data_IF_277307793568
#
_entry.id   IF_277307793568
#
_cell.length_a   1.000
_cell.length_b   1.000
_cell.length_c   1.000
_cell.angle_alpha   90.00
_cell.angle_beta   90.00
_cell.angle_gamma   90.00
#
_symmetry.space_group_name_H-M   'P 1'
#
loop_
_entity.id
_entity.type
_entity.pdbx_description
1 polymer ?
#
# COMPACT_ATOMS: atom_id res chain seq x y z
N UNK A 1 -54.40 32.64 40.87
CA UNK A 1 -53.58 31.57 40.93
C UNK A 1 -52.36 31.04 39.92
N UNK A 2 -51.35 31.57 39.89
CA UNK A 2 -50.12 31.88 38.79
C UNK A 2 -49.62 30.49 38.43
N UNK A 3 -50.07 29.84 37.36
CA UNK A 3 -48.94 28.64 36.81
C UNK A 3 -47.50 28.95 36.49
N UNK A 4 -46.62 28.49 37.10
CA UNK A 4 -45.00 28.62 36.57
C UNK A 4 -45.05 27.02 35.93
N UNK A 5 -45.42 27.07 34.74
CA UNK A 5 -44.13 26.47 33.91
C UNK A 5 -42.81 26.06 33.86
N UNK A 6 -42.73 25.21 34.68
CA UNK A 6 -40.90 24.76 34.57
C UNK A 6 -40.64 24.07 33.18
N UNK A 7 -40.00 24.80 32.39
CA UNK A 7 -39.71 24.41 30.90
C UNK A 7 -38.30 23.86 31.33
N UNK A 8 -38.07 22.48 31.66
CA UNK A 8 -36.70 21.49 32.07
C UNK A 8 -35.75 22.12 30.95
N UNK A 9 -34.93 22.76 30.69
CA UNK A 9 -33.90 23.19 29.69
C UNK A 9 -33.34 21.83 29.60
N UNK A 10 -33.44 20.60 28.51
CA UNK A 10 -32.46 20.12 28.33
C UNK A 10 -31.36 20.18 27.58
N UNK A 11 -30.70 20.45 28.27
CA UNK A 11 -29.09 20.40 28.11
C UNK A 11 -29.09 19.47 27.29
N UNK A 12 -29.10 19.59 25.64
CA UNK A 12 -28.37 18.78 24.79
C UNK A 12 -27.01 18.56 25.79
N UNK A 13 -26.63 17.58 26.10
CA UNK A 13 -25.28 17.37 26.90
C UNK A 13 -24.58 16.89 25.65
N UNK A 14 -23.50 17.14 24.98
CA UNK A 14 -22.93 16.77 23.84
C UNK A 14 -22.84 15.55 24.00
N UNK A 15 -22.49 14.50 22.92
CA UNK A 15 -22.80 13.03 23.04
C UNK A 15 -21.51 12.91 22.57
N UNK A 16 -20.65 12.51 23.84
CA UNK A 16 -19.08 12.02 23.24
C UNK A 16 -19.09 11.02 21.77
N UNK A 17 -18.21 11.63 20.62
CA UNK A 17 -17.98 10.87 19.53
C UNK A 17 -16.55 10.77 19.68
N UNK A 18 -16.20 9.14 19.48
CA UNK A 18 -14.78 8.77 19.57
C UNK A 18 -14.93 8.45 17.68
N UNK A 19 -13.46 8.72 17.43
CA UNK A 19 -12.69 7.94 16.40
C UNK A 19 -12.03 6.10 17.07
N UNK A 20 -12.77 5.33 16.21
CA UNK A 20 -12.27 3.79 16.34
C UNK A 20 -11.28 3.59 15.32
N UNK A 21 -10.60 2.80 15.26
CA UNK A 21 -10.04 1.85 14.43
C UNK A 21 -9.33 0.72 14.74
N UNK A 22 -9.41 -0.65 13.71
CA UNK A 22 -8.92 -1.58 14.40
C UNK A 22 -8.63 -2.99 13.31
N UNK A 23 -8.66 -4.06 13.28
CA UNK A 23 -8.30 -5.69 12.73
C UNK A 23 -9.76 -5.79 12.90
N UNK A 24 -10.82 -6.45 11.90
CA UNK A 24 -11.70 -6.57 12.17
C UNK A 24 -11.68 -8.27 12.29
N UNK A 25 -12.36 -8.51 13.99
CA UNK A 25 -12.24 -9.94 14.44
C UNK A 25 -14.10 -10.38 13.55
N UNK A 26 -14.97 -9.38 13.69
CA UNK A 26 -16.13 -10.40 13.27
C UNK A 26 -17.27 -8.98 12.90
N UNK A 27 -17.53 -9.37 11.98
CA UNK A 27 -19.29 -8.53 11.92
C UNK A 27 -20.39 -9.66 11.76
N UNK A 28 -22.05 -8.57 11.81
CA UNK A 28 -22.62 -9.85 12.52
C UNK A 28 -23.67 -8.42 11.87
N UNK A 29 -24.69 -8.18 10.62
CA UNK A 29 -24.93 -7.64 9.60
C UNK A 29 -26.48 -7.73 9.44
N UNK A 30 -26.97 -9.58 9.96
CA UNK A 30 -28.42 -9.83 9.31
C UNK A 30 -29.04 -10.24 10.80
N UNK A 31 -28.42 -10.02 11.88
CA UNK A 31 -28.74 -10.12 13.29
C UNK A 31 -29.93 -9.17 14.09
N UNK A 32 -30.40 -9.54 15.09
CA UNK A 32 -31.32 -8.70 15.54
C UNK A 32 -30.79 -7.22 16.39
N UNK A 33 -29.03 -7.41 16.06
CA UNK A 33 -28.24 -6.45 16.91
C UNK A 33 -27.01 -6.26 15.60
N UNK A 34 -26.73 -5.65 14.44
CA UNK A 34 -26.14 -5.30 13.67
C UNK A 34 -24.68 -4.94 14.39
N UNK A 35 -23.53 -5.14 14.18
CA UNK A 35 -22.43 -4.82 14.68
C UNK A 35 -21.19 -5.49 14.40
N UNK A 36 -19.97 -4.35 14.59
CA UNK A 36 -18.53 -5.04 14.24
C UNK A 36 -17.80 -5.16 15.44
N UNK A 37 -17.24 -6.34 15.58
CA UNK A 37 -15.84 -6.74 16.53
C UNK A 37 -15.01 -6.53 15.72
N UNK A 38 -13.83 -5.59 16.60
CA UNK A 38 -12.52 -5.16 16.43
C UNK A 38 -11.08 -5.12 17.47
N UNK A 39 -10.27 -5.29 16.89
CA UNK A 39 -9.16 -5.54 17.56
C UNK A 39 -8.46 -4.16 17.93
N UNK A 40 -8.65 -3.54 18.52
CA UNK A 40 -8.34 -1.96 19.07
C UNK A 40 -6.74 -1.52 18.95
N UNK A 41 -6.54 -1.11 17.46
CA UNK A 41 -5.24 -1.34 17.48
C UNK A 41 -4.05 -0.76 18.66
N UNK A 42 -4.83 0.59 19.54
CA UNK A 42 -3.85 0.97 20.62
C UNK A 42 -4.24 0.23 22.08
N UNK A 43 -5.64 -0.48 22.33
CA UNK A 43 -5.33 -1.53 23.60
C UNK A 43 -5.18 -2.78 23.21
N UNK A 44 -5.22 -3.31 22.05
CA UNK A 44 -4.86 -4.20 21.54
C UNK A 44 -6.32 -5.53 22.25
N UNK A 45 -7.51 -4.75 22.43
CA UNK A 45 -8.84 -5.34 23.00
C UNK A 45 -10.16 -5.55 21.99
N UNK A 46 -10.58 -6.45 22.14
CA UNK A 46 -11.80 -6.75 21.53
C UNK A 46 -12.70 -5.23 21.38
N UNK A 47 -13.45 -4.85 20.90
CA UNK A 47 -14.20 -3.96 20.89
C UNK A 47 -15.60 -4.17 20.24
N UNK A 48 -16.33 -3.96 20.62
CA UNK A 48 -17.79 -4.16 19.57
C UNK A 48 -18.51 -2.48 18.93
N UNK A 49 -18.82 -2.33 18.17
CA UNK A 49 -19.46 -1.05 17.79
C UNK A 49 -20.96 -1.35 17.55
N UNK A 50 -21.97 -0.77 17.64
CA UNK A 50 -23.16 -1.11 17.17
C UNK A 50 -23.65 -0.41 15.70
N UNK A 51 -24.70 -0.92 14.87
CA UNK A 51 -24.57 0.21 13.75
C UNK A 51 -25.69 -0.08 13.29
N UNK A 52 -26.85 0.81 12.48
CA UNK A 52 -28.00 0.39 11.62
C UNK A 52 -27.77 -0.77 10.60
N UNK A 53 -29.00 -1.61 10.15
CA UNK A 53 -28.39 -2.71 9.23
C UNK A 53 -28.39 -2.19 7.60
N UNK A 54 -29.07 -0.88 7.41
CA UNK A 54 -28.33 -0.03 6.34
C UNK A 54 -26.87 -0.12 6.04
N UNK A 55 -26.27 0.66 6.88
CA UNK A 55 -25.39 0.63 7.15
C UNK A 55 -24.32 -0.15 7.09
N UNK A 56 -24.78 -1.29 7.60
CA UNK A 56 -24.06 -2.81 7.64
C UNK A 56 -24.10 -3.35 6.04
N UNK A 57 -25.13 -3.22 5.45
CA UNK A 57 -25.31 -3.89 3.78
C UNK A 57 -24.10 -2.90 2.88
N UNK A 58 -24.35 -1.79 3.62
CA UNK A 58 -23.97 -0.83 2.18
C UNK A 58 -22.03 -0.83 2.44
N UNK A 59 -22.00 -0.93 3.27
CA UNK A 59 -20.27 -1.01 3.98
C UNK A 59 -19.61 -2.88 3.35
N UNK A 60 -20.66 -3.47 3.20
CA UNK A 60 -19.92 -5.10 3.09
C UNK A 60 -20.84 -6.29 1.85
N UNK A 61 -20.09 -5.44 1.24
CA UNK A 61 -20.54 -6.92 0.05
C UNK A 61 -20.44 -8.54 0.83
N UNK A 62 -20.39 -9.76 0.10
CA UNK A 62 -20.15 -11.04 0.63
C UNK A 62 -18.48 -11.09 1.01
N UNK A 63 -18.15 -10.43 1.17
CA UNK A 63 -16.65 -10.76 1.71
C UNK A 63 -16.36 -11.07 2.85
N UNK A 64 -15.20 -12.02 3.09
CA UNK A 64 -14.65 -12.68 4.41
C UNK A 64 -13.86 -11.50 4.75
N UNK A 65 -14.33 -11.24 6.43
CA UNK A 65 -13.88 -10.35 7.13
C UNK A 65 -12.40 -10.40 7.65
N UNK A 66 -12.08 -11.56 7.27
CA UNK A 66 -10.30 -11.82 7.44
C UNK A 66 -9.39 -10.85 7.28
N UNK A 67 -8.20 -10.55 7.71
CA UNK A 67 -7.52 -9.16 7.22
C UNK A 67 -8.35 -7.74 6.76
N UNK A 68 -9.24 -7.70 7.19
CA UNK A 68 -10.02 -6.59 7.22
C UNK A 68 -9.81 -5.85 8.06
N UNK A 69 -9.42 -4.37 7.53
CA UNK A 69 -9.32 -3.80 9.02
C UNK A 69 -10.31 -2.28 8.95
N UNK A 70 -11.26 -1.84 10.13
CA UNK A 70 -12.33 -0.72 10.32
C UNK A 70 -11.64 0.18 11.13
N UNK A 71 -12.18 1.56 10.34
CA UNK A 71 -12.31 2.72 10.79
C UNK A 71 -13.53 3.57 10.64
N UNK A 72 -13.80 3.92 11.81
CA UNK A 72 -15.19 5.21 11.63
C UNK A 72 -15.27 5.74 12.85
N UNK A 73 -16.06 6.09 13.51
CA UNK A 73 -16.80 6.69 14.43
C UNK A 73 -17.89 6.46 15.00
N UNK A 74 -18.19 6.53 16.53
CA UNK A 74 -18.86 6.30 17.30
C UNK A 74 -19.42 7.13 18.20
N UNK A 75 -20.32 7.02 18.96
CA UNK A 75 -20.65 7.94 19.59
C UNK A 75 -21.72 6.33 20.67
N UNK A 76 -21.44 7.28 22.53
CA UNK A 76 -22.52 6.08 23.34
C UNK A 76 -23.68 6.99 23.31
N UNK A 77 -24.46 5.62 23.55
CA UNK A 77 -26.07 5.60 23.52
C UNK A 77 -26.18 6.61 24.89
N UNK A 78 -25.76 6.42 26.21
CA UNK A 78 -25.39 7.28 27.17
C UNK A 78 -24.19 7.49 28.03
N UNK A 79 -24.02 8.56 28.48
CA UNK A 79 -22.46 8.57 29.15
C UNK A 79 -21.88 7.94 30.23
N UNK A 80 -22.95 6.77 30.77
CA UNK A 80 -22.44 6.04 31.63
C UNK A 80 -23.06 4.15 31.31
N UNK A 81 -22.89 4.47 29.46
CA UNK A 81 -23.55 3.25 29.25
C UNK A 81 -22.01 2.43 28.57
N UNK A 82 -21.84 1.41 28.17
CA UNK A 82 -20.24 0.78 27.25
C UNK A 82 -20.79 0.66 25.88
N UNK A 83 -22.25 0.70 25.93
CA UNK A 83 -23.41 0.75 24.18
C UNK A 83 -22.01 1.86 23.16
N UNK A 84 -21.43 1.86 22.31
CA UNK A 84 -21.00 2.36 20.93
C UNK A 84 -21.74 2.23 19.79
N UNK A 85 -22.35 3.28 19.59
CA UNK A 85 -23.24 2.97 17.91
C UNK A 85 -22.31 4.39 16.94
N UNK A 86 -22.48 3.41 15.78
CA UNK A 86 -21.93 3.95 14.77
C UNK A 86 -22.41 5.51 14.04
N UNK A 87 -21.58 6.42 13.86
CA UNK A 87 -21.91 8.01 13.37
C UNK A 87 -21.80 7.56 12.38
N UNK A 88 -22.76 7.43 11.06
CA UNK A 88 -22.24 7.50 9.79
C UNK A 88 -21.80 6.25 9.55
N UNK A 89 -21.35 6.00 7.89
CA UNK A 89 -20.77 4.59 7.50
C UNK A 89 -19.74 4.36 7.85
N UNK A 90 -19.20 3.25 8.18
CA UNK A 90 -17.29 3.43 8.71
C UNK A 90 -16.79 2.39 7.35
N UNK A 91 -15.31 2.99 7.15
CA UNK A 91 -14.56 2.69 6.43
C UNK A 91 -13.90 1.27 6.48
N UNK A 92 -13.95 0.58 5.57
CA UNK A 92 -13.83 -0.93 5.84
C UNK A 92 -12.72 -1.26 4.48
N UNK A 93 -11.65 -1.60 5.11
CA UNK A 93 -10.24 -1.58 3.72
C UNK A 93 -9.59 -2.74 3.91
N UNK A 94 -8.28 -3.21 3.22
CA UNK A 94 -7.27 -4.45 3.31
C UNK A 94 -6.51 -3.96 3.77
N UNK A 95 -5.48 -3.79 4.61
CA UNK A 95 -4.31 -2.97 5.09
C UNK A 95 -3.49 -4.03 4.37
N UNK A 96 -3.09 -3.47 2.89
CA UNK A 96 -2.12 -4.31 2.33
C UNK A 96 -0.67 -3.78 3.24
N UNK A 97 -0.10 -5.11 3.51
CA UNK A 97 1.33 -5.00 3.68
C UNK A 97 1.98 -4.81 2.73
N UNK A 98 2.71 -4.02 1.89
CA UNK A 98 3.59 -4.18 1.04
C UNK A 98 4.69 -5.09 1.40
N UNK A 99 4.56 -6.45 1.25
CA UNK A 99 5.63 -6.96 1.44
C UNK A 99 6.69 -6.11 1.04
N UNK A 100 8.20 -5.70 1.87
CA UNK A 100 8.89 -5.40 0.78
C UNK A 100 9.62 -6.42 0.15
N UNK A 101 9.25 -6.38 -1.06
CA UNK A 101 10.01 -7.59 -1.97
C UNK A 101 11.56 -7.47 -1.53
N UNK A 102 11.88 -8.81 -0.88
CA UNK A 102 13.38 -8.67 -0.59
C UNK A 102 13.92 -8.21 -2.21
N UNK A 103 15.11 -7.42 -2.52
CA UNK A 103 15.61 -7.16 -3.90
C UNK A 103 16.39 -8.61 -4.57
N UNK A 104 15.41 -9.14 -4.60
CA UNK A 104 15.60 -9.65 -6.27
C UNK A 104 16.26 -8.84 -6.95
N UNK A 105 17.71 -9.00 -7.10
CA UNK A 105 18.61 -8.44 -7.97
C UNK A 105 17.99 -8.37 -9.34
N UNK A 106 17.00 -7.21 -9.57
CA UNK A 106 16.05 -7.18 -11.06
C UNK A 106 17.26 -7.10 -12.08
N UNK A 107 18.11 -8.07 -12.48
CA UNK A 107 18.57 -8.44 -13.55
C UNK A 107 17.82 -7.97 -14.95
N UNK A 108 18.53 -7.55 -15.89
CA UNK A 108 17.81 -7.03 -16.97
C UNK A 108 19.08 -8.11 -17.82
N UNK A 109 18.20 -9.27 -18.21
CA UNK A 109 18.96 -9.74 -19.54
C UNK A 109 18.97 -8.57 -20.98
N UNK A 110 20.08 -8.38 -21.77
CA UNK A 110 20.73 -8.35 -22.57
C UNK A 110 21.53 -8.92 -23.40
N UNK A 111 20.80 -8.61 -24.77
CA UNK A 111 21.50 -9.28 -25.98
C UNK A 111 21.60 -8.16 -27.05
N UNK A 112 22.50 -8.42 -27.61
CA UNK A 112 23.05 -7.72 -29.18
C UNK A 112 24.30 -7.26 -29.82
N UNK A 113 24.25 -6.69 -30.55
CA UNK A 113 25.66 -6.26 -31.28
C UNK A 113 26.31 -5.20 -30.79
N UNK A 114 26.94 -4.30 -30.30
CA UNK A 114 27.87 -3.41 -29.95
C UNK A 114 28.06 -2.36 -31.16
N UNK A 115 27.64 -1.60 -31.15
CA UNK A 115 28.12 -0.46 -32.12
C UNK A 115 28.84 0.56 -31.72
N UNK A 116 28.83 1.29 -31.06
CA UNK A 116 29.46 2.16 -30.72
C UNK A 116 29.91 1.60 -28.75
N UNK A 117 30.80 2.31 -28.60
CA UNK A 117 31.51 2.17 -26.74
C UNK A 117 32.25 3.51 -26.63
N UNK A 118 32.41 3.83 -25.18
CA UNK A 118 33.29 5.04 -24.58
C UNK A 118 33.45 4.08 -23.45
N UNK A 119 34.52 4.24 -23.45
CA UNK A 119 35.70 3.38 -22.62
C UNK A 119 35.45 4.27 -21.09
N UNK A 120 35.71 5.82 -21.47
CA UNK A 120 35.39 7.05 -20.67
C UNK A 120 34.47 6.95 -19.38
N UNK A 121 33.29 7.15 -19.82
CA UNK A 121 31.85 7.18 -19.78
C UNK A 121 30.99 5.80 -19.39
N UNK A 122 31.53 4.73 -19.61
CA UNK A 122 31.18 3.46 -19.85
C UNK A 122 29.79 3.25 -20.51
N UNK A 123 29.53 4.38 -21.53
CA UNK A 123 28.14 4.72 -22.56
C UNK A 123 28.75 3.21 -23.41
N UNK A 124 27.70 2.59 -23.99
CA UNK A 124 27.67 1.74 -25.33
C UNK A 124 26.40 1.99 -26.00
N UNK A 125 26.44 1.80 -27.24
CA UNK A 125 25.10 2.34 -28.39
C UNK A 125 25.41 0.60 -28.77
N UNK A 126 24.09 -0.40 -28.34
CA UNK A 126 24.07 -1.73 -28.91
C UNK A 126 22.73 -1.81 -30.07
N UNK A 127 22.25 -2.18 -31.24
CA UNK A 127 21.66 -3.20 -31.94
C UNK A 127 20.69 -4.54 -30.82
N UNK A 128 19.94 -3.95 -31.31
CA UNK A 128 18.78 -5.16 -30.89
C UNK A 128 17.31 -5.48 -31.27
N UNK A 129 17.16 -6.35 -32.82
CA UNK A 129 16.30 -6.07 -33.42
C UNK A 129 16.34 -4.97 -34.19
N UNK A 130 17.30 -4.61 -34.76
CA UNK A 130 17.32 -3.29 -35.49
C UNK A 130 17.30 -2.24 -34.91
N UNK A 131 16.92 -1.99 -33.86
CA UNK A 131 16.91 -0.35 -33.00
C UNK A 131 18.19 -0.75 -32.14
N UNK A 132 18.57 0.38 -32.56
CA UNK A 132 19.58 1.67 -31.40
C UNK A 132 19.11 1.54 -30.05
N UNK A 133 19.85 0.93 -28.88
CA UNK A 133 19.86 0.71 -27.49
C UNK A 133 21.12 1.37 -26.86
N UNK A 134 21.03 2.52 -25.52
CA UNK A 134 21.68 2.91 -25.05
C UNK A 134 21.84 2.28 -23.47
N UNK A 135 22.87 3.06 -23.34
CA UNK A 135 23.04 1.92 -21.73
C UNK A 135 24.72 2.53 -21.13
N UNK A 136 24.43 2.35 -20.23
CA UNK A 136 25.88 3.01 -19.24
C UNK A 136 26.21 1.56 -18.29
N UNK A 137 27.36 0.93 -18.98
CA UNK A 137 28.15 -0.17 -18.16
C UNK A 137 28.97 -0.53 -17.29
N UNK A 138 29.91 -1.03 -16.85
CA UNK A 138 31.25 -0.81 -16.50
C UNK A 138 32.19 -0.10 -17.20
N UNK A 139 32.57 0.89 -16.77
CA UNK A 139 34.10 1.55 -17.93
C UNK A 139 34.92 0.58 -18.69
N UNK A 140 35.58 -0.51 -17.41
CA UNK A 140 36.17 -1.44 -17.56
C UNK A 140 35.67 -2.14 -18.78
N UNK A 141 34.48 -2.64 -18.77
CA UNK A 141 33.52 -3.38 -19.81
C UNK A 141 34.00 -2.34 -21.39
N UNK A 142 33.27 -1.32 -21.08
CA UNK A 142 33.03 -0.79 -22.16
C UNK A 142 34.37 -0.33 -22.92
N UNK A 143 35.68 0.30 -22.10
CA UNK A 143 36.94 0.34 -22.95
C UNK A 143 37.14 -0.88 -23.86
N UNK A 144 36.98 -2.40 -23.04
CA UNK A 144 37.12 -3.33 -23.84
C UNK A 144 36.23 -3.66 -25.07
N UNK A 145 34.87 -3.05 -25.12
CA UNK A 145 34.33 -3.40 -26.11
C UNK A 145 35.11 -2.05 -27.30
N UNK A 146 35.37 -1.03 -26.56
CA UNK A 146 35.87 -0.42 -27.53
C UNK A 146 37.41 -0.28 -28.37
N UNK A 147 37.87 -0.95 -27.37
CA UNK A 147 38.99 -1.59 -28.03
C UNK A 147 39.03 -2.45 -29.32
N UNK A 148 37.85 -3.29 -28.84
CA UNK A 148 38.01 -4.35 -29.92
C UNK A 148 36.87 -4.05 -30.89
N UNK A 149 35.93 -3.03 -31.24
CA UNK A 149 35.58 -1.94 -32.28
C UNK A 149 36.45 -1.70 -32.75
N UNK A 150 37.74 -0.93 -32.46
CA UNK A 150 38.57 0.11 -33.31
C UNK A 150 39.92 -1.05 -33.63
N UNK A 151 39.59 -2.27 -33.62
CA UNK A 151 40.29 -3.36 -34.87
C UNK A 151 39.33 -4.15 -35.42
N UNK A 152 38.10 -3.14 -35.49
CA UNK A 152 37.33 -3.70 -36.35
C UNK A 152 36.71 -5.05 -36.29
N UNK A 153 36.51 -5.51 -35.03
CA UNK A 153 35.78 -6.69 -34.42
C UNK A 153 34.55 -6.47 -34.15
N UNK A 154 33.40 -7.65 -34.49
CA UNK A 154 32.57 -7.88 -33.97
C UNK A 154 31.98 -7.98 -32.25
N UNK A 155 31.52 -7.25 -32.05
CA UNK A 155 31.67 -7.46 -30.31
C UNK A 155 30.00 -6.93 -30.13
N UNK A 156 29.74 -8.48 -29.10
CA UNK A 156 28.35 -8.93 -28.76
C UNK A 156 28.16 -8.37 -27.39
N UNK A 157 27.43 -8.32 -26.78
CA UNK A 157 26.68 -8.04 -25.55
C UNK A 157 25.69 -8.85 -25.20
N UNK A 158 26.04 -10.16 -24.07
CA UNK A 158 25.23 -10.79 -23.74
C UNK A 158 25.36 -11.39 -22.38
N UNK A 159 23.83 -11.49 -21.82
CA UNK A 159 24.13 -11.78 -20.55
C UNK A 159 23.43 -10.91 -19.48
N UNK A 160 22.83 -11.44 -18.02
CA UNK A 160 22.23 -10.64 -16.98
C UNK A 160 23.32 -9.84 -16.77
N UNK A 161 22.45 -8.57 -16.68
CA UNK A 161 23.31 -6.85 -15.79
C UNK A 161 22.36 -6.61 -14.89
N UNK A 162 23.28 -6.42 -13.95
CA UNK A 162 21.97 -5.78 -12.49
C UNK A 162 22.73 -3.94 -12.62
N UNK A 163 21.90 -3.37 -12.43
CA UNK A 163 21.52 -1.99 -12.20
C UNK A 163 22.49 -1.88 -10.94
N UNK A 164 23.54 -1.31 -10.84
CA UNK A 164 24.06 -0.65 -9.50
C UNK A 164 23.64 0.57 -9.29
N UNK A 165 22.96 0.93 -8.32
CA UNK A 165 22.10 2.39 -7.68
C UNK A 165 23.41 3.23 -7.47
N UNK A 166 24.25 2.84 -6.44
CA UNK A 166 25.49 3.58 -6.04
C UNK A 166 26.65 4.13 -7.13
N UNK A 167 26.77 2.87 -7.81
CA UNK A 167 27.80 3.24 -9.65
C UNK A 167 26.91 3.89 -10.48
N UNK A 168 25.68 3.59 -10.34
CA UNK A 168 24.81 4.09 -11.58
C UNK A 168 25.29 3.96 -13.00
N UNK A 169 25.59 2.31 -12.91
CA UNK A 169 25.71 1.96 -14.34
C UNK A 169 25.15 0.45 -14.10
N UNK A 170 24.78 -0.39 -15.32
CA UNK A 170 25.24 -1.62 -15.10
C UNK A 170 26.09 -2.86 -14.83
N UNK A 171 26.59 -3.86 -14.34
CA UNK A 171 27.51 -4.63 -13.99
C UNK A 171 26.71 -5.97 -14.52
N UNK A 172 27.75 -6.58 -15.52
CA UNK A 172 27.55 -8.50 -15.53
C UNK A 172 27.33 -9.13 -14.30
N UNK A 173 26.24 -9.76 -14.11
CA UNK A 173 26.40 -10.64 -13.07
C UNK A 173 27.28 -12.17 -13.26
#
# INVERSE_FOLDING_TARGET
>A
MLFVLFSNALFAKERKVIRFSGELVRWEAQGSEPQFRYLDSTTLREKTIFCDADTMKSALGNQPYEKHHIEGKATQVSPTSDIWLCVGKPHIFQKYQVSVSSSSSQTKKIQGQVIEADGTTGQIVYLVRGRRSYLTIEPSLAKEMAESLSRMETVEIDGDYRYDRIKRYYIKD
#
